data_IF_649152372064
#
_entry.id   IF_649152372064
#
_cell.length_a   1.000
_cell.length_b   1.000
_cell.length_c   1.000
_cell.angle_alpha   90.00
_cell.angle_beta   90.00
_cell.angle_gamma   90.00
#
_symmetry.space_group_name_H-M   'P 1'
#
loop_
_entity.id
_entity.type
_entity.pdbx_description
1 polymer ?
#
# COMPACT_ATOMS: atom_id res chain seq x y z
N UNK A 1 8.47 28.62 -16.53
CA UNK A 1 8.80 27.67 -16.57
C UNK A 1 7.52 26.51 -16.33
N UNK A 2 7.18 25.64 -17.26
CA UNK A 2 6.50 24.52 -17.08
C UNK A 2 7.15 23.75 -15.92
N UNK A 3 6.61 23.23 -14.94
CA UNK A 3 6.75 21.97 -13.83
C UNK A 3 7.45 21.10 -14.45
N UNK A 4 8.46 20.38 -14.10
CA UNK A 4 9.03 19.03 -14.51
C UNK A 4 7.75 17.96 -14.25
N UNK A 5 7.48 17.25 -15.49
CA UNK A 5 6.11 16.44 -15.67
C UNK A 5 6.82 14.90 -14.39
N UNK A 6 6.16 14.51 -13.49
CA UNK A 6 6.37 13.30 -13.02
C UNK A 6 7.22 12.01 -13.85
N UNK A 7 7.58 11.38 -13.11
CA UNK A 7 8.12 10.32 -14.19
C UNK A 7 8.35 10.36 -15.57
N UNK A 8 8.97 12.06 -15.64
CA UNK A 8 9.46 11.76 -17.66
C UNK A 8 10.51 12.82 -17.14
N UNK A 9 11.89 11.64 -18.13
CA UNK A 9 13.37 12.30 -18.03
C UNK A 9 12.98 13.79 -18.83
N UNK A 10 13.58 14.79 -18.28
CA UNK A 10 13.52 15.91 -18.93
C UNK A 10 14.35 16.64 -20.05
N UNK A 11 15.28 15.22 -19.67
CA UNK A 11 16.61 15.31 -21.13
C UNK A 11 15.79 14.56 -22.68
N UNK A 12 15.32 13.50 -21.78
CA UNK A 12 14.66 12.45 -23.22
C UNK A 12 13.10 12.36 -23.59
N UNK A 13 12.62 13.01 -22.68
CA UNK A 13 10.81 13.11 -22.46
C UNK A 13 10.85 11.56 -22.41
N UNK A 14 11.49 10.50 -21.91
CA UNK A 14 11.20 9.35 -22.19
C UNK A 14 10.47 8.85 -20.33
N UNK A 15 9.92 7.87 -20.59
CA UNK A 15 9.93 7.46 -18.87
C UNK A 15 10.88 7.40 -17.76
N UNK A 16 11.13 7.67 -16.83
CA UNK A 16 11.70 7.34 -15.86
C UNK A 16 11.23 6.81 -14.62
N UNK A 17 11.97 5.37 -15.35
CA UNK A 17 11.75 4.35 -14.69
C UNK A 17 12.19 3.95 -13.17
N UNK A 18 13.46 4.43 -13.07
CA UNK A 18 14.12 4.56 -11.83
C UNK A 18 13.45 5.65 -10.81
N UNK A 19 12.88 6.56 -11.01
CA UNK A 19 11.75 7.44 -10.36
C UNK A 19 10.60 6.90 -9.86
N UNK A 20 9.87 6.10 -10.98
CA UNK A 20 8.63 5.24 -10.33
C UNK A 20 9.07 3.98 -9.89
N UNK A 21 9.98 3.08 -10.03
CA UNK A 21 10.87 2.34 -8.91
C UNK A 21 11.18 3.09 -7.24
N UNK A 22 11.45 3.63 -7.32
CA UNK A 22 11.63 4.59 -6.46
C UNK A 22 10.89 4.78 -5.04
N UNK A 23 9.22 5.17 -6.12
CA UNK A 23 8.25 5.60 -5.90
C UNK A 23 7.85 4.77 -5.28
N UNK A 24 7.62 3.09 -5.53
CA UNK A 24 7.18 2.06 -5.49
C UNK A 24 7.93 1.46 -4.58
N UNK A 25 8.52 1.52 -3.97
CA UNK A 25 9.34 0.79 -2.29
C UNK A 25 8.72 1.56 -1.54
N UNK A 26 8.66 2.84 -0.66
CA UNK A 26 7.54 3.08 -0.48
C UNK A 26 5.93 2.90 -0.19
N UNK A 27 5.65 2.56 -1.16
CA UNK A 27 4.31 1.87 -1.31
C UNK A 27 4.11 0.49 -0.62
N UNK A 28 5.28 -0.42 -1.41
CA UNK A 28 4.78 -1.78 -1.32
C UNK A 28 5.65 -2.08 0.45
N UNK A 29 6.55 -1.24 1.45
CA UNK A 29 6.67 -1.37 2.62
C UNK A 29 5.64 -0.87 3.07
N UNK A 30 4.87 0.15 2.88
CA UNK A 30 2.93 0.42 3.84
C UNK A 30 2.26 -0.61 3.23
N UNK A 31 2.21 -1.52 2.39
CA UNK A 31 1.58 -2.38 2.39
C UNK A 31 1.82 -3.62 2.77
N UNK A 32 3.11 -3.76 3.06
CA UNK A 32 3.56 -5.09 2.95
C UNK A 32 3.42 -4.93 5.01
N UNK A 33 3.31 -3.86 5.34
CA UNK A 33 3.00 -3.89 6.80
C UNK A 33 1.65 -4.23 7.37
N UNK A 34 0.82 -3.79 6.26
CA UNK A 34 -0.51 -4.49 6.53
C UNK A 34 -1.16 -5.70 6.44
N UNK A 35 -0.79 -6.54 5.40
CA UNK A 35 -0.49 -7.74 4.74
C UNK A 35 0.06 -8.27 5.65
N UNK A 36 1.62 -8.28 6.38
CA UNK A 36 1.86 -9.02 7.27
C UNK A 36 0.97 -9.02 8.81
N UNK A 37 0.37 -7.57 9.19
CA UNK A 37 -0.43 -7.55 10.11
C UNK A 37 -1.37 -8.78 10.01
N UNK A 38 -2.23 -8.52 8.90
CA UNK A 38 -3.60 -8.95 8.60
C UNK A 38 -3.12 -10.71 8.47
N UNK A 39 -2.19 -11.21 8.43
CA UNK A 39 -1.44 -12.53 7.91
C UNK A 39 -1.72 -13.25 9.45
N UNK A 40 -1.41 -12.91 9.91
CA UNK A 40 -1.37 -13.43 11.91
C UNK A 40 -3.03 -13.61 12.11
N UNK A 41 -3.94 -13.03 12.14
CA UNK A 41 -4.91 -13.10 12.28
C UNK A 41 -5.83 -14.47 11.39
N UNK A 42 -5.55 -14.44 10.41
CA UNK A 42 -5.37 -15.07 9.43
C UNK A 42 -4.82 -16.89 9.43
N UNK A 43 -3.98 -16.97 9.79
CA UNK A 43 -3.08 -18.01 10.19
C UNK A 43 -3.98 -18.89 11.37
N UNK A 44 -4.34 -17.57 12.53
CA UNK A 44 -4.86 -18.30 13.61
C UNK A 44 -6.18 -18.82 13.03
N UNK A 45 -7.21 -18.60 12.25
CA UNK A 45 -8.14 -19.45 11.57
C UNK A 45 -7.80 -20.33 10.85
N UNK A 46 -7.05 -20.18 10.16
CA UNK A 46 -6.66 -21.67 9.17
C UNK A 46 -6.42 -22.54 10.06
N UNK A 47 -5.43 -22.39 10.80
CA UNK A 47 -4.95 -23.63 11.76
C UNK A 47 -5.74 -24.49 12.84
N UNK A 48 -6.76 -23.36 12.86
CA UNK A 48 -7.47 -24.22 14.39
C UNK A 48 -8.74 -23.77 14.76
N UNK A 49 -9.63 -22.45 14.11
CA UNK A 49 -10.92 -22.10 14.67
C UNK A 49 -11.61 -22.06 13.12
N UNK A 50 -11.23 -22.67 11.87
CA UNK A 50 -12.17 -22.53 11.10
C UNK A 50 -14.00 -22.87 11.09
N UNK A 51 -14.79 -22.05 10.76
CA UNK A 51 -15.71 -23.03 10.72
C UNK A 51 -16.43 -22.40 12.38
N UNK A 52 -15.52 -21.87 13.11
CA UNK A 52 -16.29 -21.84 14.34
C UNK A 52 -16.63 -19.77 14.83
N UNK A 53 -17.39 -19.55 15.72
CA UNK A 53 -17.49 -18.22 15.63
C UNK A 53 -16.34 -17.13 16.13
N UNK A 54 -15.66 -17.86 17.13
CA UNK A 54 -14.16 -17.25 17.10
C UNK A 54 -13.22 -16.99 16.08
N UNK A 55 -13.09 -17.93 15.08
CA UNK A 55 -12.71 -18.03 14.06
C UNK A 55 -13.35 -16.92 13.04
N UNK A 56 -14.16 -16.24 12.90
CA UNK A 56 -15.08 -15.65 12.24
C UNK A 56 -14.63 -13.95 12.86
N UNK A 57 -14.68 -13.87 14.26
CA UNK A 57 -14.25 -12.88 14.69
C UNK A 57 -12.74 -12.36 14.19
N UNK A 58 -12.10 -13.77 14.32
CA UNK A 58 -10.70 -13.68 13.65
C UNK A 58 -10.71 -12.57 12.80
N UNK A 59 -11.00 -13.55 11.49
CA UNK A 59 -11.27 -13.37 10.15
C UNK A 59 -11.61 -11.84 9.82
N UNK A 60 -12.61 -11.52 10.46
CA UNK A 60 -13.23 -10.13 10.78
C UNK A 60 -11.86 -8.95 11.03
N UNK A 61 -11.25 -9.22 11.79
CA UNK A 61 -10.50 -8.40 12.30
C UNK A 61 -9.07 -8.39 11.29
N UNK A 62 -8.77 -9.79 10.52
CA UNK A 62 -8.26 -9.69 9.52
C UNK A 62 -8.35 -8.55 8.06
N UNK A 63 -10.10 -9.01 7.56
CA UNK A 63 -10.35 -7.97 6.80
C UNK A 63 -10.17 -6.12 7.08
N UNK A 64 -10.52 -6.06 8.73
CA UNK A 64 -10.17 -4.51 9.49
C UNK A 64 -9.20 -4.16 9.00
N UNK A 65 -8.01 -5.06 9.12
CA UNK A 65 -6.35 -4.50 9.11
C UNK A 65 -6.28 -4.04 7.55
N UNK A 66 -6.64 -4.89 7.07
CA UNK A 66 -6.73 -4.76 5.38
C UNK A 66 -7.02 -3.57 4.92
N UNK A 67 -8.32 -3.31 5.24
CA UNK A 67 -9.63 -2.15 5.24
C UNK A 67 -8.61 -0.66 5.32
N UNK A 68 -8.25 -0.76 6.58
CA UNK A 68 -7.57 0.54 7.33
C UNK A 68 -6.60 0.94 6.65
N UNK A 69 -5.75 -0.54 6.09
CA UNK A 69 -4.33 -0.45 5.22
C UNK A 69 -4.09 0.23 4.47
N UNK A 70 -5.45 -0.21 3.60
CA UNK A 70 -5.78 -0.17 2.16
C UNK A 70 -6.38 1.99 2.14
N UNK A 71 -7.18 2.33 3.22
CA UNK A 71 -6.98 3.82 3.23
C UNK A 71 -6.17 4.62 3.79
N UNK A 72 -5.08 3.74 4.76
CA UNK A 72 -3.73 4.59 4.76
C UNK A 72 -2.70 4.60 3.38
N UNK A 73 -2.56 3.58 2.92
CA UNK A 73 -2.48 3.58 1.40
C UNK A 73 -2.81 4.66 0.51
N UNK A 74 -3.80 4.82 0.45
CA UNK A 74 -4.26 5.76 -0.62
C UNK A 74 -3.89 6.77 0.09
N UNK A 75 -4.14 7.07 1.23
CA UNK A 75 -3.98 8.83 1.90
C UNK A 75 -1.79 9.07 1.22
N UNK A 76 -1.25 7.78 1.80
CA UNK A 76 -0.13 8.24 1.57
C UNK A 76 0.31 8.32 -0.36
N UNK A 77 -0.54 7.94 -1.40
CA UNK A 77 -0.38 7.83 -2.63
C UNK A 77 -1.09 9.12 -3.04
N UNK A 78 -2.26 9.86 -2.58
CA UNK A 78 -2.37 10.86 -2.89
C UNK A 78 -1.36 12.36 -2.03
N UNK A 79 -0.97 11.97 -0.75
CA UNK A 79 0.08 12.95 -0.26
C UNK A 79 1.05 12.64 -1.78
N UNK A 80 1.80 11.79 -1.85
CA UNK A 80 2.88 11.65 -2.59
C UNK A 80 2.67 12.25 -3.78
N UNK A 81 1.47 12.12 -4.58
CA UNK A 81 1.09 12.82 -5.85
C UNK A 81 1.01 14.37 -5.85
N UNK A 82 0.74 14.65 -4.74
CA UNK A 82 0.53 16.31 -4.34
C UNK A 82 1.90 16.91 -4.69
N UNK A 83 2.93 16.15 -3.96
CA UNK A 83 3.99 16.83 -3.66
C UNK A 83 5.07 16.54 -5.04
N UNK A 84 5.04 15.40 -5.70
CA UNK A 84 5.56 15.11 -6.47
C UNK A 84 5.12 16.23 -8.08
N UNK A 85 4.29 16.53 -7.83
CA UNK A 85 3.31 17.56 -8.34
C UNK A 85 3.62 18.94 -8.62
N UNK A 86 3.96 19.28 -6.94
CA UNK A 86 4.46 20.42 -6.36
C UNK A 86 5.77 20.66 -6.48
N UNK A 87 6.89 19.70 -6.79
CA UNK A 87 8.65 19.63 -7.10
C UNK A 87 8.88 20.34 -8.86
#
# INVERSE_FOLDING_TARGET
MSPPRPFIDPATGELDTAQILSEAVPLAKLIGVFVAGSLLPYAIVFFGSEGSVPGAVLALLGEFILAVGAGVVLMYVIARGIRLAGE
#
